data_IF_122649695307
#
_entry.id   IF_122649695307
#
_cell.length_a   1.000
_cell.length_b   1.000
_cell.length_c   1.000
_cell.angle_alpha   90.00
_cell.angle_beta   90.00
_cell.angle_gamma   90.00
#
_symmetry.space_group_name_H-M   'P 1'
#
loop_
_entity.id
_entity.type
_entity.pdbx_description
1 polymer ?
#
# COMPACT_ATOMS: atom_id res chain seq x y z
N UNK A 1 -4.47 10.13 6.66
CA UNK A 1 -3.04 11.21 6.24
C UNK A 1 -3.09 11.56 4.77
N UNK A 2 -3.29 11.09 4.29
CA UNK A 2 -4.14 10.81 2.52
C UNK A 2 -5.60 11.39 2.71
N UNK A 3 -6.56 11.13 3.44
CA UNK A 3 -7.50 11.88 2.92
C UNK A 3 -7.84 13.31 2.67
N UNK A 4 -7.20 14.16 3.63
CA UNK A 4 -7.55 15.34 3.14
C UNK A 4 -7.22 15.82 1.58
N UNK A 5 -6.16 15.28 1.11
CA UNK A 5 -5.71 15.17 -0.22
C UNK A 5 -6.76 14.76 -1.16
N UNK A 6 -7.19 13.03 -0.88
CA UNK A 6 -8.07 12.66 -1.71
C UNK A 6 -9.14 13.74 -1.79
N UNK A 7 -9.93 14.29 -0.30
CA UNK A 7 -10.85 14.67 -0.43
C UNK A 7 -10.78 16.43 -1.52
N UNK A 8 -9.51 16.95 -1.38
CA UNK A 8 -9.18 18.24 -2.10
C UNK A 8 -9.67 17.75 -3.75
N UNK A 9 -8.75 16.43 -4.20
CA UNK A 9 -8.95 16.07 -5.35
C UNK A 9 -10.20 15.79 -5.91
N UNK A 10 -10.84 15.36 -5.34
CA UNK A 10 -12.45 15.24 -5.40
C UNK A 10 -13.06 16.15 -5.64
N UNK A 11 -13.11 16.96 -5.15
CA UNK A 11 -13.84 18.42 -4.80
C UNK A 11 -13.48 19.16 -5.79
N UNK A 12 -12.24 19.06 -6.14
CA UNK A 12 -11.54 20.09 -7.48
C UNK A 12 -12.07 19.55 -8.61
N UNK A 13 -12.35 18.16 -9.27
CA UNK A 13 -12.70 17.46 -10.25
C UNK A 13 -13.56 17.48 -10.50
N UNK A 14 -15.02 17.56 -8.91
CA UNK A 14 -16.33 17.62 -9.41
C UNK A 14 -16.89 18.79 -9.37
N UNK A 15 -16.05 20.33 -9.53
CA UNK A 15 -16.50 21.12 -9.30
C UNK A 15 -16.05 21.81 -11.35
N UNK A 16 -15.02 21.08 -11.55
CA UNK A 16 -14.88 21.06 -12.73
C UNK A 16 -15.42 20.40 -13.99
N UNK A 17 -16.03 19.13 -14.11
CA UNK A 17 -16.62 18.35 -14.78
C UNK A 17 -17.87 17.97 -14.35
N UNK A 18 -18.66 18.09 -13.30
CA UNK A 18 -20.22 17.98 -13.25
C UNK A 18 -20.32 16.78 -13.88
N UNK A 19 -19.99 15.43 -14.21
CA UNK A 19 -20.40 14.32 -14.85
C UNK A 19 -21.78 14.09 -14.80
N UNK A 20 -22.29 13.05 -15.40
CA UNK A 20 -23.47 12.13 -14.81
C UNK A 20 -22.93 10.90 -14.34
N UNK A 21 -21.66 10.23 -14.88
CA UNK A 21 -21.23 9.40 -14.51
C UNK A 21 -19.55 9.69 -13.80
N UNK A 22 -20.18 8.73 -12.39
CA UNK A 22 -18.47 9.64 -12.07
C UNK A 22 -18.10 7.93 -11.47
N UNK A 23 -16.87 7.78 -12.32
CA UNK A 23 -15.97 6.35 -12.21
C UNK A 23 -14.62 6.45 -10.90
N UNK A 24 -14.65 5.64 -10.30
CA UNK A 24 -13.46 5.36 -9.56
C UNK A 24 -13.02 4.02 -9.25
N UNK A 25 -11.53 4.21 -9.84
CA UNK A 25 -10.91 3.11 -9.62
C UNK A 25 -9.92 2.70 -8.32
N UNK A 26 -10.06 1.69 -7.20
CA UNK A 26 -9.37 1.31 -6.45
C UNK A 26 -7.91 0.63 -7.05
N UNK A 27 -6.83 0.36 -7.45
CA UNK A 27 -6.12 -0.14 -7.48
C UNK A 27 -5.12 -0.93 -6.31
N UNK A 28 -4.67 -2.15 -6.44
CA UNK A 28 -4.05 -2.47 -5.11
C UNK A 28 -5.10 -2.70 -4.07
N UNK A 29 -6.55 -3.23 -3.90
CA UNK A 29 -7.80 -3.20 -3.30
C UNK A 29 -7.33 -4.23 -1.85
N UNK A 30 -6.54 -5.21 -2.45
CA UNK A 30 -6.66 -6.55 -1.13
C UNK A 30 -7.92 -7.03 -0.57
N UNK A 31 -8.60 -7.59 0.01
CA UNK A 31 -9.53 -8.29 0.13
C UNK A 31 -10.04 -7.54 2.03
N UNK A 32 -9.67 -6.81 2.58
CA UNK A 32 -9.94 -6.10 3.56
C UNK A 32 -10.89 -4.97 3.60
N UNK A 33 -11.72 -5.07 4.71
CA UNK A 33 -12.78 -3.38 4.96
C UNK A 33 -11.41 -2.43 4.28
N UNK A 34 -10.78 -1.75 4.06
CA UNK A 34 -10.13 -0.84 3.81
C UNK A 34 -10.21 -0.51 2.16
N UNK A 35 -10.65 -1.60 1.58
CA UNK A 35 -10.91 -1.45 0.02
C UNK A 35 -12.48 -0.38 -0.28
N UNK A 36 -13.56 -1.01 0.73
CA UNK A 36 -14.82 -0.41 0.88
C UNK A 36 -14.95 1.25 1.31
N UNK A 37 -14.06 1.10 2.09
CA UNK A 37 -13.55 2.22 3.38
C UNK A 37 -12.96 3.67 2.11
N UNK A 38 -12.20 3.08 1.38
CA UNK A 38 -11.79 4.33 0.79
C UNK A 38 -13.13 5.06 -0.25
N UNK A 39 -13.40 4.04 -1.20
CA UNK A 39 -14.40 4.36 -2.09
C UNK A 39 -15.83 4.79 -1.19
N UNK A 40 -16.33 4.18 -0.37
CA UNK A 40 -17.38 5.28 0.62
C UNK A 40 -17.11 6.56 0.70
N UNK A 41 -16.11 6.99 1.42
CA UNK A 41 -15.56 8.49 1.84
C UNK A 41 -15.53 9.10 0.72
N UNK A 42 -14.83 8.56 -0.92
CA UNK A 42 -14.91 9.41 -2.23
C UNK A 42 -16.70 9.98 -2.30
N UNK A 43 -17.13 8.57 -2.31
CA UNK A 43 -18.35 8.93 -2.86
C UNK A 43 -19.80 9.76 -1.82
N UNK A 44 -18.97 9.55 -0.26
CA UNK A 44 -19.46 11.00 0.61
C UNK A 44 -19.17 12.38 0.69
N UNK A 45 -18.08 12.24 0.15
CA UNK A 45 -17.97 13.51 -0.77
C UNK A 45 -18.36 14.22 -1.47
N UNK A 46 -18.43 13.46 -2.78
CA UNK A 46 -18.85 14.09 -3.84
C UNK A 46 -20.71 14.21 -3.15
N UNK A 47 -21.12 13.63 -2.88
CA UNK A 47 -22.70 13.48 -2.13
C UNK A 47 -22.99 14.91 -1.31
N UNK A 48 -21.71 15.21 -0.47
CA UNK A 48 -21.88 16.42 0.05
C UNK A 48 -21.86 17.91 -0.92
N UNK A 49 -20.96 17.08 -1.70
CA UNK A 49 -20.45 18.38 -2.45
C UNK A 49 -21.75 18.79 -3.59
N UNK A 50 -22.49 17.90 -4.14
CA UNK A 50 -23.48 18.30 -4.95
C UNK A 50 -24.37 18.50 -4.19
N UNK A 51 -24.92 18.08 -3.17
CA UNK A 51 -25.92 19.10 -2.19
C UNK A 51 -25.84 20.37 -2.23
N UNK A 52 -24.43 20.65 -1.57
CA UNK A 52 -24.50 22.26 -1.61
C UNK A 52 -24.31 23.08 -3.24
N UNK A 53 -24.30 22.42 -4.12
CA UNK A 53 -24.79 23.05 -5.74
C UNK A 53 -26.08 22.41 -6.05
N UNK A 54 -27.14 22.04 -5.17
CA UNK A 54 -27.90 21.74 -6.05
C UNK A 54 -28.48 20.86 -7.30
N UNK A 55 -27.41 20.22 -7.38
CA UNK A 55 -26.85 19.15 -8.55
C UNK A 55 -27.36 17.58 -7.27
N UNK A 56 -28.44 17.38 -9.01
CA UNK A 56 -28.74 15.79 -9.38
C UNK A 56 -27.71 14.42 -8.54
N UNK A 57 -27.53 13.60 -7.95
CA UNK A 57 -26.31 12.77 -8.03
C UNK A 57 -26.42 11.88 -9.40
N UNK A 58 -25.02 11.87 -9.34
CA UNK A 58 -24.18 11.27 -10.04
C UNK A 58 -24.04 9.62 -10.23
N UNK A 59 -24.49 9.03 -11.55
CA UNK A 59 -24.23 7.22 -11.22
C UNK A 59 -22.71 6.86 -11.30
N UNK A 60 -22.37 6.17 -9.94
CA UNK A 60 -21.70 5.87 -9.59
C UNK A 60 -20.88 4.65 -9.97
N UNK A 61 -19.86 4.52 -10.69
CA UNK A 61 -18.88 2.88 -11.13
C UNK A 61 -17.89 2.63 -10.55
N UNK A 62 -17.91 2.03 -9.70
CA UNK A 62 -16.79 1.58 -9.07
C UNK A 62 -15.45 -0.33 -9.53
N UNK A 63 -14.36 0.47 -9.73
CA UNK A 63 -14.05 -0.95 -10.21
C UNK A 63 -12.81 -1.06 -9.15
N UNK A 64 -12.61 -2.19 -8.47
CA UNK A 64 -11.68 -2.59 -7.80
C UNK A 64 -10.77 -3.56 -8.88
N UNK A 65 -9.26 -3.28 -7.96
CA UNK A 65 -8.35 -4.11 -9.19
C UNK A 65 -7.15 -4.47 -8.29
N UNK A 66 -6.89 -5.97 -8.40
CA UNK A 66 -6.05 -6.73 -7.54
C UNK A 66 -5.38 -7.70 -8.41
N UNK A 67 -4.16 -8.01 -8.19
CA UNK A 67 -3.56 -9.29 -8.88
C UNK A 67 -4.85 -10.84 -8.83
N UNK A 68 -4.78 -11.75 -9.63
CA UNK A 68 -6.02 -12.62 -9.22
C UNK A 68 -5.42 -13.66 -8.23
N UNK A 69 -4.35 -13.62 -7.75
CA UNK A 69 -3.88 -14.10 -6.48
C UNK A 69 -5.04 -13.69 -5.45
N UNK A 70 -5.24 -12.35 -5.46
CA UNK A 70 -6.41 -12.18 -4.70
C UNK A 70 -7.52 -13.00 -4.22
N UNK A 71 -8.15 -12.51 -2.85
CA UNK A 71 -9.39 -13.24 -2.61
C UNK A 71 -10.19 -12.55 -3.21
N UNK A 72 -10.58 -11.95 -4.30
CA UNK A 72 -12.19 -11.24 -4.45
C UNK A 72 -13.09 -11.91 -4.44
N UNK A 73 -13.10 -13.21 -4.09
CA UNK A 73 -14.63 -14.00 -3.22
C UNK A 73 -14.59 -13.39 -1.83
N UNK A 74 -13.65 -13.05 -1.03
CA UNK A 74 -13.67 -12.28 0.15
C UNK A 74 -14.98 -11.09 -0.40
N UNK A 75 -14.04 -9.97 -1.35
CA UNK A 75 -14.89 -8.97 -1.05
C UNK A 75 -15.50 -8.98 -1.43
N UNK A 76 -16.38 -9.98 -2.53
CA UNK A 76 -17.77 -10.19 -3.67
C UNK A 76 -18.96 -10.66 -2.46
N UNK A 77 -18.44 -11.37 -1.52
CA UNK A 77 -18.93 -11.89 0.08
C UNK A 77 -18.90 -10.37 0.67
N UNK A 78 -18.30 -9.33 0.74
CA UNK A 78 -18.83 -8.38 1.63
C UNK A 78 -20.12 -6.87 0.68
N UNK A 79 -19.82 -7.04 -0.40
CA UNK A 79 -20.81 -6.59 -1.27
C UNK A 79 -21.95 -5.75 -0.58
N UNK A 80 -22.66 -7.45 -0.31
CA UNK A 80 -24.47 -6.62 -0.05
C UNK A 80 -24.18 -5.95 1.42
N UNK A 81 -23.57 -6.18 2.40
CA UNK A 81 -23.22 -5.20 3.28
C UNK A 81 -22.52 -3.93 3.05
N UNK A 82 -21.66 -3.49 2.34
CA UNK A 82 -20.92 -2.59 1.75
C UNK A 82 -22.54 -1.89 0.95
N UNK A 83 -22.99 -2.09 0.46
CA UNK A 83 -24.32 -1.45 -0.41
C UNK A 83 -25.30 -0.77 0.75
N UNK A 84 -26.00 -2.15 1.70
CA UNK A 84 -26.27 -1.79 2.55
C UNK A 84 -26.52 -0.68 3.54
N UNK A 85 -24.95 -0.44 3.66
CA UNK A 85 -24.42 0.58 4.41
C UNK A 85 -24.04 2.10 3.82
N UNK A 86 -24.15 2.15 2.52
CA UNK A 86 -24.48 2.89 1.47
C UNK A 86 -25.86 3.22 1.17
N UNK A 87 -26.72 2.26 1.32
CA UNK A 87 -28.24 2.52 1.39
C UNK A 87 -28.81 3.65 2.70
N UNK A 88 -28.26 2.87 3.39
CA UNK A 88 -28.45 3.08 4.90
C UNK A 88 -27.89 5.10 5.24
N UNK A 89 -26.86 5.31 4.75
CA UNK A 89 -26.20 6.45 4.74
C UNK A 89 -26.51 7.40 3.80
N UNK A 90 -26.85 6.82 2.45
CA UNK A 90 -27.13 7.51 1.50
C UNK A 90 -28.70 7.50 1.27
N UNK A 91 -29.56 8.60 0.59
CA UNK A 91 -30.72 8.60 0.29
C UNK A 91 -31.12 7.80 -1.31
N UNK A 92 -32.36 6.43 -1.14
CA UNK A 92 -32.19 6.14 -2.21
C UNK A 92 -32.19 6.06 -3.88
N UNK A 93 -31.48 5.30 -4.87
CA UNK A 93 -30.60 5.71 -6.05
C UNK A 93 -29.34 4.71 -6.46
N UNK A 94 -29.08 3.98 -6.18
CA UNK A 94 -27.48 3.61 -6.17
C UNK A 94 -27.41 2.46 -6.90
N UNK A 95 -26.38 2.45 -7.43
CA UNK A 95 -25.65 1.46 -9.20
C UNK A 95 -24.84 0.46 -8.94
N UNK A 96 -24.20 -1.02 -9.20
CA UNK A 96 -23.53 -1.94 -9.49
C UNK A 96 -22.19 -1.60 -9.96
N UNK A 97 -21.20 -2.52 -9.31
CA UNK A 97 -19.52 -2.44 -9.53
C UNK A 97 -18.92 -4.45 -9.68
N UNK A 98 -17.62 -4.62 -10.20
CA UNK A 98 -16.68 -4.99 -11.07
C UNK A 98 -14.79 -5.44 -11.01
N UNK A 99 -14.08 -6.07 -10.86
CA UNK A 99 -12.79 -6.25 -10.27
C UNK A 99 -12.06 -7.61 -10.95
N UNK A 100 -10.45 -7.79 -10.91
CA UNK A 100 -9.62 -8.35 -12.09
C UNK A 100 -8.00 -8.15 -11.79
N UNK A 101 -6.73 -9.10 -11.87
CA UNK A 101 -5.89 -8.75 -12.42
C UNK A 101 -4.49 -10.46 -12.69
N UNK A 102 -3.10 -10.13 -12.53
CA UNK A 102 -2.26 -11.14 -12.28
C UNK A 102 -0.37 -10.56 -12.59
N UNK A 103 0.21 -11.44 -12.06
CA UNK A 103 1.41 -11.54 -11.00
C UNK A 103 3.21 -11.82 -11.83
N UNK A 104 4.48 -12.07 -11.41
CA UNK A 104 4.60 -11.66 -10.31
C UNK A 104 6.44 -11.86 -10.69
N UNK A 105 7.80 -11.74 -10.02
CA UNK A 105 8.82 -11.63 -11.05
C UNK A 105 10.24 -12.58 -9.77
N UNK A 106 11.66 -12.72 -10.84
CA UNK A 106 12.76 -13.30 -9.91
C UNK A 106 13.48 -13.03 -9.63
N UNK A 107 14.53 -12.75 -8.62
CA UNK A 107 15.85 -12.73 -8.60
C UNK A 107 16.79 -12.56 -7.17
N UNK A 108 18.05 -13.13 -6.57
CA UNK A 108 18.53 -13.29 -5.42
C UNK A 108 19.23 -12.67 -4.75
N UNK A 109 19.45 -12.23 -3.25
CA UNK A 109 19.86 -11.08 -2.70
C UNK A 109 20.58 -11.86 -1.39
N UNK A 110 21.77 -11.62 -0.90
CA UNK A 110 22.81 -12.72 0.02
C UNK A 110 22.48 -12.24 1.46
N UNK A 111 21.96 -13.10 2.46
CA UNK A 111 22.19 -12.82 3.66
C UNK A 111 20.96 -11.91 4.34
N UNK A 112 20.29 -11.05 3.22
CA UNK A 112 19.20 -9.99 3.36
C UNK A 112 18.22 -10.67 2.52
N UNK A 113 16.79 -10.58 2.92
CA UNK A 113 15.70 -10.35 1.82
C UNK A 113 15.27 -9.34 1.58
N UNK A 114 16.05 -7.95 1.53
CA UNK A 114 15.60 -6.69 0.99
C UNK A 114 16.88 -5.66 0.78
N UNK A 115 17.40 -4.52 0.27
CA UNK A 115 18.00 -4.01 0.48
C UNK A 115 18.08 -3.07 1.36
N UNK A 116 19.52 -2.78 1.99
CA UNK A 116 20.32 -2.18 3.20
C UNK A 116 21.10 -1.30 3.13
N UNK A 117 21.76 -1.09 3.59
CA UNK A 117 23.19 -0.27 3.94
C UNK A 117 24.17 -0.97 3.67
N UNK A 118 24.34 -2.16 3.69
CA UNK A 118 25.92 -3.15 3.42
C UNK A 118 25.38 -3.56 1.78
N UNK A 119 24.12 -3.28 1.08
CA UNK A 119 23.75 -4.01 -0.16
C UNK A 119 24.58 -3.14 -1.05
N UNK A 120 25.13 -4.27 -2.15
CA UNK A 120 26.13 -4.13 -3.12
C UNK A 120 25.10 -3.22 -4.25
N UNK A 121 25.31 -2.29 -5.22
CA UNK A 121 25.33 -1.64 -6.09
C UNK A 121 24.18 -2.30 -7.10
N UNK A 122 24.55 -4.21 -7.58
CA UNK A 122 24.21 -4.62 -8.45
C UNK A 122 22.35 -5.20 -7.52
N UNK A 123 22.54 -5.44 -6.78
CA UNK A 123 21.12 -6.17 -5.50
C UNK A 123 20.61 -4.62 -5.55
N UNK A 124 21.22 -3.28 -5.47
CA UNK A 124 20.24 -1.80 -5.20
C UNK A 124 19.34 -1.67 -6.45
N UNK A 125 20.53 -2.15 -7.79
CA UNK A 125 19.64 -2.13 -8.98
C UNK A 125 18.60 -2.89 -9.60
N UNK A 126 18.50 -4.26 -8.85
CA UNK A 126 17.73 -5.41 -8.93
C UNK A 126 15.96 -4.31 -8.65
N UNK A 127 15.94 -3.86 -7.63
CA UNK A 127 14.96 -3.11 -7.08
C UNK A 127 14.59 -1.25 -7.57
N UNK A 128 15.76 -0.54 -8.26
CA UNK A 128 15.50 0.80 -8.57
C UNK A 128 15.17 0.92 -9.95
N UNK A 129 15.59 -0.09 -11.07
CA UNK A 129 15.54 -0.18 -12.04
C UNK A 129 13.96 -0.75 -12.68
N UNK A 130 13.79 -1.96 -11.84
CA UNK A 130 12.01 -2.43 -11.81
C UNK A 130 11.32 -1.27 -11.61
N UNK A 131 11.30 -1.31 -10.22
CA UNK A 131 10.45 0.62 -10.11
C UNK A 131 10.07 1.51 -10.79
N UNK A 132 11.67 1.90 -11.52
CA UNK A 132 11.10 3.20 -12.60
C UNK A 132 10.88 2.82 -13.66
N UNK A 133 11.12 1.42 -14.17
CA UNK A 133 10.10 0.81 -16.00
C UNK A 133 8.33 0.53 -15.27
N UNK A 134 8.32 -0.44 -14.14
CA UNK A 134 7.30 -0.48 -13.88
C UNK A 134 6.17 0.88 -12.91
N UNK A 135 6.62 1.61 -12.46
CA UNK A 135 6.27 3.64 -12.26
C UNK A 135 5.51 4.17 -13.64
N UNK A 136 6.60 3.79 -14.43
CA UNK A 136 6.46 4.47 -15.96
C UNK A 136 5.40 3.94 -16.46
N UNK A 137 5.52 2.38 -16.86
CA UNK A 137 4.41 1.88 -17.37
C UNK A 137 2.90 2.05 -16.83
N UNK A 138 2.87 1.88 -15.26
CA UNK A 138 1.71 2.26 -14.51
C UNK A 138 1.48 3.76 -15.07
N UNK A 139 1.71 4.79 -14.84
CA UNK A 139 2.18 5.54 -15.29
C UNK A 139 1.11 6.01 -16.65
N UNK A 140 1.90 5.69 -17.94
CA UNK A 140 1.65 5.53 -19.04
C UNK A 140 -0.12 4.60 -19.02
N UNK A 141 -0.07 3.41 -18.67
CA UNK A 141 -1.33 2.56 -18.81
C UNK A 141 -2.31 3.58 -18.17
N UNK A 142 -2.48 4.15 -17.14
CA UNK A 142 -3.58 4.87 -16.48
C UNK A 142 -3.99 5.89 -17.39
N UNK A 143 -2.70 6.81 -18.17
CA UNK A 143 -2.91 7.99 -19.25
C UNK A 143 -3.69 7.50 -20.31
N UNK A 144 -3.74 6.53 -20.61
CA UNK A 144 -4.62 5.97 -21.10
C UNK A 144 -5.96 5.70 -21.10
N UNK A 145 -6.21 5.32 -19.77
CA UNK A 145 -7.81 5.10 -19.29
C UNK A 145 -8.32 6.26 -18.77
N UNK A 146 -7.37 7.53 -18.39
CA UNK A 146 -8.12 8.41 -17.77
C UNK A 146 -8.81 9.77 -18.52
N UNK A 147 -9.82 10.11 -18.45
CA UNK A 147 -10.46 11.79 -19.31
C UNK A 147 -9.58 12.44 -18.55
N UNK A 148 -8.64 13.40 -19.85
CA UNK A 148 -8.35 15.05 -20.05
C UNK A 148 -9.26 15.11 -18.16
N UNK A 149 -8.38 15.87 -17.70
CA UNK A 149 -8.81 16.38 -16.02
C UNK A 149 -9.00 15.66 -15.16
N UNK A 150 -8.84 14.51 -15.16
CA UNK A 150 -9.08 12.99 -14.02
C UNK A 150 -8.15 13.72 -13.63
N UNK A 151 -8.44 12.59 -11.98
CA UNK A 151 -7.76 13.00 -10.61
C UNK A 151 -6.76 11.38 -10.35
N UNK A 152 -5.71 11.41 -9.81
CA UNK A 152 -4.93 10.31 -9.08
C UNK A 152 -4.71 10.75 -8.15
N UNK A 153 -4.70 9.96 -7.31
CA UNK A 153 -4.50 9.82 -5.62
C UNK A 153 -3.24 8.76 -5.32
N UNK A 154 -2.01 8.90 -5.37
CA UNK A 154 -1.14 7.59 -5.10
C UNK A 154 -0.71 7.83 -3.71
N UNK A 155 -0.87 6.96 -2.84
CA UNK A 155 -0.10 6.55 -1.26
C UNK A 155 0.55 5.46 -1.49
N UNK A 156 2.11 5.78 -1.32
CA UNK A 156 2.92 4.76 -1.68
C UNK A 156 3.83 4.81 -0.20
N UNK A 157 3.81 3.54 0.32
CA UNK A 157 4.83 3.11 1.21
C UNK A 157 6.50 3.99 0.89
N UNK A 158 7.08 4.77 1.44
CA UNK A 158 8.45 5.29 0.59
C UNK A 158 9.53 5.82 2.24
N UNK A 159 10.37 6.96 1.24
CA UNK A 159 11.16 7.12 2.02
C UNK A 159 11.70 8.73 1.97
N UNK A 160 12.11 9.49 3.16
CA UNK A 160 12.62 11.04 3.53
C UNK A 160 13.60 11.13 2.59
N UNK A 161 14.97 10.34 2.42
CA UNK A 161 16.03 10.44 2.38
C UNK A 161 16.24 10.05 0.64
N UNK A 162 16.88 10.36 0.13
CA UNK A 162 17.43 10.16 -1.62
C UNK A 162 17.99 8.85 -1.48
N UNK A 163 19.03 8.75 -0.49
CA UNK A 163 19.38 7.05 -0.49
C UNK A 163 18.34 6.21 -0.74
N UNK A 164 18.66 5.04 -1.66
CA UNK A 164 17.93 3.99 -2.10
C UNK A 164 18.30 2.76 -0.65
N UNK A 165 19.56 2.73 -0.14
CA UNK A 165 19.44 1.77 0.68
C UNK A 165 19.04 2.16 2.59
N UNK A 166 18.30 4.00 2.54
CA UNK A 166 18.06 4.11 3.86
C UNK A 166 17.02 3.16 3.78
N UNK A 167 17.15 2.58 5.56
CA UNK A 167 16.57 1.87 5.82
C UNK A 167 14.87 2.49 6.56
N UNK A 168 14.98 3.71 6.67
CA UNK A 168 13.84 4.37 6.31
C UNK A 168 12.49 3.54 6.26
N UNK A 169 11.30 2.99 7.03
CA UNK A 169 10.58 2.44 6.74
C UNK A 169 10.41 1.32 6.23
N UNK A 170 11.81 0.64 6.10
CA UNK A 170 12.21 -0.60 5.89
C UNK A 170 13.09 -1.68 6.59
N UNK A 171 13.32 -1.21 8.12
CA UNK A 171 14.18 -1.92 8.99
C UNK A 171 13.11 -2.87 9.15
N UNK A 172 11.80 -3.03 9.32
CA UNK A 172 10.90 -4.47 9.99
C UNK A 172 11.22 -5.37 8.68
N UNK A 173 11.49 -5.13 7.60
CA UNK A 173 12.64 -6.32 6.45
C UNK A 173 13.67 -6.84 7.42
N UNK A 174 14.18 -5.51 8.23
CA UNK A 174 15.76 -6.65 8.32
C UNK A 174 15.41 -7.02 9.72
N UNK A 175 14.59 -7.26 10.75
CA UNK A 175 14.52 -7.40 11.82
C UNK A 175 14.12 -9.46 10.96
N UNK A 176 12.99 -9.34 10.31
CA UNK A 176 12.36 -10.28 9.86
C UNK A 176 13.98 -11.41 9.44
N UNK A 177 14.72 -10.70 8.70
CA UNK A 177 15.99 -10.85 7.92
C UNK A 177 17.10 -11.73 8.99
N UNK A 178 16.54 -11.07 10.17
CA UNK A 178 17.86 -11.82 11.34
C UNK A 178 17.27 -12.72 11.86
N UNK A 179 15.68 -13.40 11.97
CA UNK A 179 14.94 -14.26 12.30
C UNK A 179 15.80 -15.67 11.28
N UNK A 180 15.00 -15.07 10.07
CA UNK A 180 15.96 -16.08 9.24
C UNK A 180 17.08 -16.76 9.15
N UNK A 181 18.16 -15.47 9.66
CA UNK A 181 19.11 -15.77 9.95
C UNK A 181 19.88 -16.79 11.28
N UNK A 182 19.19 -16.70 12.09
CA UNK A 182 19.42 -17.02 13.21
C UNK A 182 18.65 -18.78 12.75
N UNK A 183 17.49 -19.16 12.58
CA UNK A 183 17.13 -20.33 11.97
C UNK A 183 18.64 -21.08 10.68
N UNK A 184 18.68 -19.98 10.50
CA UNK A 184 19.96 -20.82 9.42
C UNK A 184 21.28 -21.11 9.81
N UNK A 185 21.53 -20.19 11.23
CA UNK A 185 22.72 -20.71 11.92
C UNK A 185 22.45 -22.01 13.12
N UNK A 186 21.13 -22.63 13.05
CA UNK A 186 20.56 -23.53 13.96
C UNK A 186 20.35 -24.59 12.86
N UNK A 187 20.68 -24.34 11.74
CA UNK A 187 20.43 -25.55 10.54
C UNK A 187 18.83 -25.92 10.13
N UNK A 188 17.82 -25.00 10.98
CA UNK A 188 16.57 -25.46 10.79
C UNK A 188 16.17 -24.99 8.93
N UNK A 189 17.07 -23.41 8.06
CA UNK A 189 17.00 -23.52 6.99
C UNK A 189 18.58 -23.19 6.41
N UNK A 190 18.12 -24.19 5.32
CA UNK A 190 19.23 -23.91 4.04
C UNK A 190 20.13 -22.37 3.51
N UNK A 191 21.32 -22.14 3.89
CA UNK A 191 21.96 -20.37 3.26
C UNK A 191 21.33 -20.15 2.40
N UNK A 192 21.39 -20.95 1.31
CA UNK A 192 21.35 -20.90 -0.24
C UNK A 192 19.68 -20.42 -0.31
N UNK A 193 19.07 -20.85 0.17
CA UNK A 193 17.58 -20.54 0.54
C UNK A 193 17.04 -19.00 0.98
N UNK A 194 17.94 -18.81 2.09
CA UNK A 194 18.09 -17.06 2.65
C UNK A 194 18.42 -16.59 1.29
N UNK A 195 19.69 -16.92 0.67
CA UNK A 195 19.94 -16.02 0.00
C UNK A 195 19.43 -15.92 -1.53
N UNK A 196 18.82 -16.59 -1.86
CA UNK A 196 18.12 -16.40 -2.99
C UNK A 196 16.42 -16.08 -2.84
N UNK A 197 16.25 -15.61 -1.68
CA UNK A 197 14.76 -14.68 -1.22
C UNK A 197 15.11 -13.34 -0.95
N UNK A 198 14.43 -12.81 -1.90
CA UNK A 198 13.86 -11.29 -1.52
C UNK A 198 12.28 -10.92 -1.68
N UNK A 199 12.26 -9.73 -0.79
CA UNK A 199 10.96 -9.36 -0.66
C UNK A 199 10.84 -8.27 -1.91
N UNK A 200 9.63 -8.22 -2.73
CA UNK A 200 9.22 -7.51 -3.61
C UNK A 200 8.68 -6.50 -3.63
N UNK A 201 9.60 -5.42 -2.65
CA UNK A 201 9.16 -4.62 -2.41
C UNK A 201 10.08 -3.06 -2.31
N UNK A 202 9.67 -2.30 -2.96
CA UNK A 202 10.81 -1.07 -3.06
C UNK A 202 9.99 0.39 -2.43
N UNK A 203 11.06 0.96 -1.89
CA UNK A 203 10.37 2.26 -1.03
C UNK A 203 11.18 3.86 -2.04
N UNK A 204 10.15 4.43 -3.06
CA UNK A 204 10.60 5.24 -3.46
C UNK A 204 10.67 6.53 -2.37
N UNK A 205 11.55 7.82 -3.12
CA UNK A 205 11.74 9.43 -2.56
C UNK A 205 10.79 9.81 -3.44
N UNK A 206 9.96 10.75 -2.62
CA UNK A 206 9.03 11.75 -3.29
C UNK A 206 10.21 12.61 -4.25
N UNK A 207 11.65 12.59 -3.97
CA UNK A 207 12.27 12.96 -5.46
C UNK A 207 12.25 12.39 -6.93
N UNK A 208 12.14 10.57 -6.35
CA UNK A 208 11.92 10.09 -7.20
C UNK A 208 10.52 9.37 -8.15
N UNK A 209 9.63 9.66 -7.68
CA UNK A 209 8.32 9.99 -7.60
C UNK A 209 8.38 11.08 -8.74
N UNK A 210 8.40 11.87 -7.87
CA UNK A 210 8.30 13.68 -9.26
C UNK A 210 9.30 13.40 -10.38
N UNK A 211 10.64 13.23 -10.47
CA UNK A 211 11.07 12.83 -11.30
C UNK A 211 9.92 11.84 -12.46
N UNK A 212 10.57 10.70 -12.00
CA UNK A 212 9.25 9.85 -12.97
C UNK A 212 7.89 10.00 -13.43
N UNK A 213 7.20 11.56 -12.82
CA UNK A 213 5.99 11.85 -13.29
C UNK A 213 6.35 12.86 -14.56
N UNK A 214 6.91 13.77 -13.59
CA UNK A 214 8.19 14.86 -14.99
C UNK A 214 8.19 13.83 -16.13
N UNK A 215 8.91 13.12 -16.06
CA UNK A 215 9.82 12.76 -17.14
C UNK A 215 8.63 11.43 -18.46
N UNK A 216 7.69 11.18 -17.59
CA UNK A 216 6.58 10.43 -18.42
C UNK A 216 5.81 11.14 -19.25
N UNK A 217 5.78 12.63 -18.39
CA UNK A 217 4.74 13.83 -18.99
C UNK A 217 3.29 13.94 -19.09
N UNK A 218 2.32 12.31 -18.94
CA UNK A 218 1.05 12.67 -19.03
C UNK A 218 0.29 13.42 -17.90
N UNK A 219 0.80 13.68 -16.76
CA UNK A 219 0.42 13.93 -15.49
C UNK A 219 0.85 15.04 -15.27
N UNK A 220 0.60 16.22 -14.83
CA UNK A 220 0.73 17.35 -13.70
C UNK A 220 0.47 16.59 -12.14
N UNK A 221 1.82 17.38 -11.25
CA UNK A 221 1.85 16.99 -9.91
C UNK A 221 0.76 18.10 -9.60
N UNK A 222 -0.33 17.82 -9.21
CA UNK A 222 -0.90 18.96 -7.50
C UNK A 222 -0.23 19.25 -6.37
N UNK A 223 -0.18 18.03 -5.89
CA UNK A 223 0.13 17.83 -4.52
C UNK A 223 1.39 16.62 -4.18
N UNK A 224 2.37 16.71 -3.60
CA UNK A 224 3.42 15.63 -3.98
C UNK A 224 3.90 15.64 -1.89
N UNK A 225 3.29 15.56 -0.97
CA UNK A 225 3.97 15.39 0.35
C UNK A 225 3.94 13.76 1.19
N UNK A 226 4.72 14.00 2.32
CA UNK A 226 5.41 13.02 2.74
C UNK A 226 4.73 12.91 3.98
N UNK A 227 4.81 11.71 4.51
CA UNK A 227 3.86 11.39 6.06
C UNK A 227 4.44 10.91 6.92
N UNK A 228 4.46 10.73 8.08
CA UNK A 228 4.81 9.38 9.03
C UNK A 228 3.85 8.65 9.91
N UNK A 229 4.01 7.49 9.85
CA UNK A 229 2.91 6.16 10.76
C UNK A 229 3.61 5.84 11.73
N UNK A 230 3.38 5.43 13.09
CA UNK A 230 4.07 4.81 13.90
C UNK A 230 3.61 3.58 13.76
N UNK A 231 4.73 2.93 13.73
CA UNK A 231 4.44 0.94 13.20
C UNK A 231 3.72 0.70 14.60
N UNK A 232 3.30 1.25 15.26
CA UNK A 232 2.15 0.85 16.45
C UNK A 232 0.74 1.87 15.77
N UNK A 233 0.11 0.75 15.35
CA UNK A 233 -1.34 1.37 14.34
C UNK A 233 -2.12 2.10 15.65
N UNK A 234 -1.73 1.60 17.20
CA UNK A 234 -2.67 1.81 18.27
C UNK A 234 -2.00 2.76 19.13
N UNK A 235 -0.82 3.16 18.88
CA UNK A 235 -0.10 3.84 19.88
C UNK A 235 -1.34 5.10 20.67
N UNK A 236 -1.81 4.94 22.06
CA UNK A 236 -2.40 5.57 22.48
C UNK A 236 -3.60 5.13 22.70
N UNK A 237 -4.26 3.66 22.39
CA UNK A 237 -4.84 3.26 23.06
C UNK A 237 -5.03 2.40 24.29
N UNK A 238 -5.57 2.98 25.04
CA UNK A 238 -5.63 1.55 26.30
C UNK A 238 -6.99 0.89 26.79
N UNK A 239 -6.31 -0.12 26.62
CA UNK A 239 -7.55 -1.36 26.43
C UNK A 239 -7.85 -1.74 28.38
N UNK A 240 -9.28 -2.38 28.26
CA UNK A 240 -10.19 -1.91 29.49
C UNK A 240 -9.41 -2.97 30.96
N UNK A 241 -8.44 -3.24 30.21
CA UNK A 241 -7.58 -3.74 31.12
C UNK A 241 -6.22 -3.91 32.09
N UNK A 242 -5.56 -2.76 30.91
CA UNK A 242 -4.94 -1.87 31.60
C UNK A 242 -3.42 -1.89 30.68
N UNK A 243 -3.69 -2.95 30.10
CA UNK A 243 -2.38 -3.67 29.48
C UNK A 243 -2.28 -2.65 28.07
N UNK A 244 -0.60 -2.27 27.66
CA UNK A 244 -0.46 -1.42 26.67
C UNK A 244 -0.63 -2.71 25.69
N UNK A 245 -1.00 -2.20 24.70
CA UNK A 245 -1.16 -3.37 23.66
C UNK A 245 0.30 -3.45 22.64
N UNK A 246 0.65 -4.71 22.77
CA UNK A 246 1.85 -5.52 22.50
C UNK A 246 2.05 -5.33 20.91
N UNK A 247 2.90 -3.80 20.73
CA UNK A 247 2.89 -3.35 19.61
C UNK A 247 3.94 -4.23 18.44
N UNK A 248 4.62 -4.48 19.11
CA UNK A 248 5.48 -5.55 18.13
C UNK A 248 4.77 -6.90 17.83
N UNK A 249 3.65 -7.23 18.58
CA UNK A 249 2.63 -9.07 18.38
C UNK A 249 1.81 -7.97 17.06
N UNK A 250 1.33 -6.82 16.86
CA UNK A 250 0.47 -6.30 16.29
C UNK A 250 1.33 -6.36 14.58
N UNK A 251 2.12 -5.66 14.57
CA UNK A 251 2.85 -5.20 13.85
C UNK A 251 3.83 -6.60 12.88
N UNK A 252 4.21 -8.02 14.13
CA UNK A 252 4.29 -9.08 13.41
C UNK A 252 2.92 -9.51 13.04
N UNK A 253 1.98 -9.38 12.72
CA UNK A 253 0.63 -10.13 12.23
C UNK A 253 0.41 -9.11 10.71
N UNK A 254 0.80 -7.83 10.94
CA UNK A 254 0.63 -7.59 9.87
C UNK A 254 1.97 -7.42 8.59
N UNK A 255 2.88 -7.81 8.97
CA UNK A 255 3.81 -8.34 8.20
C UNK A 255 4.04 -9.53 7.88
N UNK A 256 3.20 -10.55 8.49
CA UNK A 256 2.68 -12.22 8.73
C UNK A 256 1.80 -12.13 7.52
N UNK A 257 0.96 -11.46 7.43
CA UNK A 257 -0.53 -10.86 6.12
C UNK A 257 0.32 -10.94 4.85
N UNK A 258 1.59 -10.03 4.83
CA UNK A 258 2.57 -9.54 3.69
C UNK A 258 2.98 -10.70 3.21
N UNK A 259 3.71 -10.90 4.18
CA UNK A 259 5.38 -12.13 3.73
C UNK A 259 5.02 -13.39 3.59
N UNK A 260 3.98 -14.01 4.21
CA UNK A 260 3.67 -15.42 4.49
C UNK A 260 3.40 -16.08 3.15
N UNK A 261 2.77 -15.73 2.15
CA UNK A 261 2.45 -16.13 1.02
C UNK A 261 4.17 -16.81 0.31
N UNK A 262 4.76 -15.27 0.28
CA UNK A 262 5.97 -15.02 -0.25
C UNK A 262 6.94 -16.76 0.63
N UNK A 263 7.19 -16.71 1.74
CA UNK A 263 7.70 -17.50 2.48
C UNK A 263 7.17 -18.69 2.33
N UNK A 264 5.88 -19.00 2.62
CA UNK A 264 5.60 -20.16 2.37
C UNK A 264 5.89 -20.69 1.04
N UNK A 265 5.83 -19.98 -0.04
CA UNK A 265 6.35 -20.62 -1.41
C UNK A 265 7.45 -20.87 -1.85
N UNK A 266 8.81 -20.12 -1.09
CA UNK A 266 10.03 -20.23 -1.19
C UNK A 266 10.71 -21.28 -0.06
N UNK A 267 9.96 -20.87 1.53
CA UNK A 267 11.03 -21.93 2.20
C UNK A 267 9.90 -23.26 2.56
N UNK A 268 8.47 -23.46 2.65
CA UNK A 268 7.50 -24.62 2.80
C UNK A 268 6.83 -23.55 3.99
N UNK A 269 5.48 -24.29 4.62
CA UNK A 269 4.68 -23.99 5.64
C UNK A 269 5.46 -24.46 7.06
N UNK A 270 6.18 -25.51 6.86
CA UNK A 270 6.91 -25.91 8.12
C UNK A 270 7.91 -24.64 9.19
N UNK A 271 7.91 -23.87 8.26
CA UNK A 271 8.97 -23.03 8.77
C UNK A 271 7.90 -21.37 9.71
N UNK A 272 6.78 -21.28 9.23
CA UNK A 272 6.38 -20.32 9.46
C UNK A 272 5.98 -20.04 10.75
N UNK A 273 5.55 -20.82 11.40
CA UNK A 273 5.19 -20.68 12.86
C UNK A 273 6.23 -20.09 13.46
N UNK A 274 7.70 -20.61 13.51
CA UNK A 274 9.02 -21.07 14.19
C UNK A 274 9.34 -19.41 13.85
N UNK A 275 9.42 -18.98 12.58
CA UNK A 275 9.92 -17.66 11.86
C UNK A 275 9.35 -16.84 12.77
N UNK A 276 7.76 -16.94 12.84
CA UNK A 276 7.19 -15.08 13.29
C UNK A 276 7.26 -15.52 14.81
N UNK A 277 7.56 -16.72 15.60
CA UNK A 277 7.75 -16.30 16.70
C UNK A 277 8.67 -16.06 17.31
N UNK A 278 10.05 -16.10 16.48
CA UNK A 278 11.20 -15.52 16.60
C UNK A 278 11.26 -13.81 15.95
N UNK A 279 10.82 -13.87 15.37
CA UNK A 279 10.48 -12.66 14.74
C UNK A 279 9.90 -11.80 15.54
N UNK A 280 8.72 -11.95 16.24
CA UNK A 280 7.99 -11.14 17.20
C UNK A 280 8.94 -10.88 18.56
N UNK A 281 10.12 -11.96 18.75
CA UNK A 281 10.59 -11.90 20.39
C UNK A 281 11.48 -10.25 19.66
N UNK A 282 12.59 -10.36 18.37
CA UNK A 282 13.26 -9.68 18.18
C UNK A 282 12.76 -8.12 17.91
N UNK A 283 11.26 -7.87 17.04
CA UNK A 283 10.12 -6.89 17.05
C UNK A 283 10.24 -6.50 18.60
N UNK A 284 9.73 -7.00 19.79
CA UNK A 284 9.47 -6.61 20.92
C UNK A 284 10.61 -6.02 21.51
N UNK A 285 12.19 -7.03 21.75
CA UNK A 285 12.91 -6.30 21.64
C UNK A 285 13.68 -5.12 21.28
N UNK A 286 13.19 -4.62 20.07
CA UNK A 286 13.87 -3.62 19.02
C UNK A 286 12.92 -2.44 19.33
N UNK A 287 11.84 -2.50 19.61
CA UNK A 287 10.77 -1.61 20.63
C UNK A 287 11.17 -1.25 21.78
N UNK A 288 11.63 -1.86 22.52
CA UNK A 288 11.74 -1.46 23.77
C UNK A 288 13.25 -0.41 23.76
N UNK A 289 13.74 -0.87 22.77
CA UNK A 289 15.28 0.17 22.82
C UNK A 289 15.04 1.35 22.13
N UNK A 290 14.28 1.24 21.27
CA UNK A 290 14.10 2.32 20.25
C UNK A 290 13.02 3.13 20.32
N UNK A 291 13.08 5.11 19.87
CA UNK A 291 11.95 5.38 19.83
C UNK A 291 11.43 5.72 18.79
N UNK A 292 10.38 4.85 18.83
CA UNK A 292 8.94 5.49 18.03
C UNK A 292 9.57 5.13 16.53
N UNK A 293 9.43 4.08 16.08
CA UNK A 293 9.66 3.33 14.29
C UNK A 293 8.47 3.84 13.45
N UNK A 294 9.03 4.88 12.73
CA UNK A 294 8.07 5.14 11.76
C UNK A 294 8.17 4.77 10.20
N UNK A 295 7.12 4.49 9.76
CA UNK A 295 6.48 4.21 8.24
C UNK A 295 6.72 5.28 7.80
N UNK A 296 7.20 5.82 6.08
CA UNK A 296 6.94 6.67 5.83
C UNK A 296 6.40 6.58 4.24
N UNK A 297 4.87 7.66 4.13
CA UNK A 297 4.33 7.43 2.57
C UNK A 297 3.93 8.64 2.29
N UNK A 298 5.24 8.24 0.95
CA UNK A 298 5.24 9.14 -0.16
C UNK A 298 3.05 9.43 -0.64
N UNK A 299 3.22 10.83 -0.80
CA UNK A 299 1.18 10.54 -0.56
C UNK A 299 1.55 11.65 -2.34
N UNK A 300 1.29 11.06 -3.50
CA UNK A 300 1.11 12.21 -4.49
C UNK A 300 -0.69 12.35 -5.18
N UNK A 301 -0.71 13.64 -5.06
CA UNK A 301 -2.18 14.04 -6.09
C UNK A 301 -1.92 14.20 -7.94
N UNK A 302 -2.10 13.94 -8.80
CA UNK A 302 -2.03 13.72 -10.19
C UNK A 302 -3.45 14.18 -10.61
N UNK A 303 -2.91 15.16 -11.38
CA UNK A 303 -4.22 15.44 -12.97
C UNK A 303 -4.03 15.30 -13.86
N UNK A 304 -4.47 14.13 -14.75
CA UNK A 304 -4.19 14.06 -16.28
C UNK A 304 -4.45 15.11 -17.62
N UNK A 305 -3.56 15.62 -17.61
CA UNK A 305 -3.05 17.05 -18.29
C UNK A 305 -4.03 17.36 -19.85
N UNK A 306 -3.61 15.59 -20.63
CA UNK A 306 -4.42 15.76 -22.37
C UNK A 306 -4.57 14.34 -22.10
#
# INVERSE_FOLDING_TARGET
MTRPITEAAITDLYNTISPKTWCIADLGCSSGPNTFMVVFDLIKTVDKRRKTLGLESPEYQIFLNDLPSNDFNTIFKSVPEFQEKLRNEMEAGFGQCFVTGVPEMEEANKGNIHITNSSPQSVISVYVKPFEKDFSAFLRCRSEEMVTGGRMVLALQGRKSENPCSTEGSYFWELLAMALREMVSEGLVEEEKLDSFNIPDYKPSPGQVRSLVELEGSFKIDRLETSEIHWNAYEGEILEDGKFRDGGNNLAKCVRAIAEPLLVRHFGEEIIEEVFSRYKGILNDYMSKEQSPLFVNVTASLIKMN
#
